data_IF_396875823771
#
_entry.id   IF_396875823771
#
_cell.length_a   1.000
_cell.length_b   1.000
_cell.length_c   1.000
_cell.angle_alpha   90.00
_cell.angle_beta   90.00
_cell.angle_gamma   90.00
#
_symmetry.space_group_name_H-M   'P 1'
#
loop_
_entity.id
_entity.type
_entity.pdbx_description
1 polymer ?
#
# COMPACT_ATOMS: atom_id res chain seq x y z
N UNK A 1 -0.72 -2.85 -26.16
CA UNK A 1 -0.05 -3.25 -24.75
C UNK A 1 -1.11 -4.30 -24.42
N UNK A 2 -0.75 -5.74 -24.46
CA UNK A 2 -1.65 -6.99 -23.93
C UNK A 2 -1.94 -6.47 -22.29
N UNK A 3 -3.02 -6.97 -21.86
CA UNK A 3 -2.67 -7.36 -20.32
C UNK A 3 -2.36 -7.80 -19.20
N UNK A 4 -1.29 -8.34 -19.77
CA UNK A 4 -0.44 -8.89 -19.05
C UNK A 4 1.01 -7.90 -19.09
N UNK A 5 1.47 -7.32 -20.06
CA UNK A 5 2.38 -6.55 -20.00
C UNK A 5 2.25 -5.38 -18.95
N UNK A 6 0.90 -5.13 -19.07
CA UNK A 6 0.17 -4.01 -18.11
C UNK A 6 0.54 -4.71 -16.44
N UNK A 7 -0.20 -6.06 -16.52
CA UNK A 7 -0.25 -6.70 -15.17
C UNK A 7 1.60 -6.83 -14.69
N UNK A 8 2.73 -6.89 -15.47
CA UNK A 8 4.06 -7.12 -15.24
C UNK A 8 4.54 -5.97 -14.47
N UNK A 9 3.94 -4.55 -15.13
CA UNK A 9 4.66 -3.52 -14.83
C UNK A 9 3.80 -3.69 -13.40
N UNK A 10 2.75 -3.24 -12.84
CA UNK A 10 2.21 -3.50 -11.38
C UNK A 10 2.99 -4.56 -10.20
N UNK A 11 3.44 -5.93 -11.11
CA UNK A 11 4.22 -6.83 -10.18
C UNK A 11 5.74 -6.03 -10.11
N UNK A 12 6.05 -5.47 -11.09
CA UNK A 12 7.27 -4.60 -10.72
C UNK A 12 7.43 -3.84 -10.26
N UNK A 13 6.27 -3.12 -9.67
CA UNK A 13 5.95 -1.68 -8.57
C UNK A 13 5.99 -2.30 -7.31
N UNK A 14 5.67 -3.27 -7.07
CA UNK A 14 5.53 -4.18 -5.87
C UNK A 14 6.80 -4.84 -5.46
N UNK A 15 7.96 -5.40 -6.42
CA UNK A 15 9.08 -5.89 -6.16
C UNK A 15 10.20 -4.81 -5.67
N UNK A 16 9.83 -3.77 -6.39
CA UNK A 16 11.02 -2.54 -5.95
C UNK A 16 10.31 -2.29 -4.26
N UNK A 17 8.73 -2.20 -3.94
CA UNK A 17 8.65 -1.52 -3.27
C UNK A 17 9.04 -2.45 -1.84
N UNK A 18 9.01 -4.00 -2.34
CA UNK A 18 9.05 -4.74 -1.48
C UNK A 18 10.87 -4.54 -0.83
N UNK A 19 11.87 -4.72 -2.17
CA UNK A 19 12.90 -4.79 -1.96
C UNK A 19 14.29 -3.92 -1.54
N UNK A 20 12.82 -2.28 -1.23
CA UNK A 20 13.28 -0.87 -0.82
C UNK A 20 12.62 -1.02 0.40
N UNK A 21 12.44 -2.37 1.28
CA UNK A 21 11.63 -1.51 2.37
C UNK A 21 10.05 -0.44 2.52
N UNK A 22 9.33 -0.44 1.50
CA UNK A 22 8.87 1.19 1.46
C UNK A 22 7.97 -0.07 1.73
N UNK A 23 6.88 0.25 2.77
CA UNK A 23 5.63 0.00 3.41
C UNK A 23 4.55 1.16 2.97
N UNK A 24 3.28 0.94 2.63
CA UNK A 24 2.21 1.77 1.95
C UNK A 24 1.97 3.02 2.57
N UNK A 25 2.74 3.31 3.63
CA UNK A 25 2.50 4.69 4.54
C UNK A 25 3.64 5.63 4.03
N UNK A 26 4.61 4.99 3.64
CA UNK A 26 6.36 5.44 3.27
C UNK A 26 5.51 5.86 2.01
N UNK A 27 5.06 4.92 0.98
CA UNK A 27 4.63 5.10 -0.13
C UNK A 27 3.60 6.19 -0.53
N UNK A 28 2.83 6.62 0.48
CA UNK A 28 1.91 7.60 0.69
C UNK A 28 2.29 8.71 1.31
N UNK A 29 3.55 8.90 2.10
CA UNK A 29 3.91 9.92 2.49
C UNK A 29 5.08 10.45 1.71
N UNK A 30 6.08 9.63 0.53
CA UNK A 30 7.22 10.39 0.11
C UNK A 30 6.53 10.87 -1.62
N UNK A 31 5.56 9.99 -2.12
CA UNK A 31 4.89 10.38 -3.29
C UNK A 31 5.51 10.49 -4.64
N UNK A 32 6.59 9.94 -4.57
CA UNK A 32 7.65 9.87 -5.50
C UNK A 32 7.54 8.74 -6.59
N UNK A 33 6.71 9.22 -7.86
CA UNK A 33 6.65 8.23 -9.17
C UNK A 33 7.55 8.04 -9.65
N UNK A 34 9.00 9.26 -9.62
CA UNK A 34 10.24 8.79 -10.25
C UNK A 34 10.72 8.44 -9.66
N UNK A 35 11.00 7.59 -8.43
CA UNK A 35 11.75 6.56 -7.96
C UNK A 35 11.46 5.09 -8.93
N UNK A 36 10.30 5.17 -8.76
CA UNK A 36 9.73 3.69 -9.37
C UNK A 36 10.32 3.78 -10.84
N UNK A 37 9.87 4.81 -11.50
CA UNK A 37 10.47 5.28 -12.90
C UNK A 37 11.81 4.74 -13.22
N UNK A 38 12.84 5.08 -12.18
CA UNK A 38 14.29 5.01 -12.50
C UNK A 38 14.61 3.99 -11.99
N UNK A 39 13.90 2.75 -11.45
CA UNK A 39 13.90 1.17 -11.07
C UNK A 39 12.94 0.88 -12.57
N UNK A 40 13.05 1.03 -13.39
CA UNK A 40 12.41 1.07 -14.95
C UNK A 40 10.95 0.02 -14.79
N UNK A 41 9.76 0.69 -13.91
CA UNK A 41 8.00 0.91 -13.85
C UNK A 41 8.08 1.88 -14.93
N UNK A 42 6.82 1.48 -15.93
CA UNK A 42 6.13 2.58 -16.63
C UNK A 42 5.74 3.58 -16.06
N UNK A 43 6.25 5.01 -16.30
CA UNK A 43 5.72 6.34 -16.22
C UNK A 43 4.15 6.59 -15.70
N UNK A 44 3.43 6.00 -16.48
CA UNK A 44 1.78 5.83 -16.57
C UNK A 44 1.52 4.86 -14.74
N UNK A 45 2.27 3.67 -15.01
CA UNK A 45 2.06 2.52 -13.65
C UNK A 45 2.66 3.23 -12.95
N UNK A 46 3.57 3.89 -12.24
CA UNK A 46 4.08 4.08 -11.60
C UNK A 46 3.62 5.87 -10.90
N UNK A 47 2.57 6.47 -11.74
CA UNK A 47 2.02 7.61 -11.52
C UNK A 47 0.76 6.88 -10.50
N UNK A 48 0.01 6.01 -11.22
CA UNK A 48 -0.74 5.13 -11.14
C UNK A 48 -0.67 4.40 -9.42
N UNK A 49 0.15 3.40 -9.64
CA UNK A 49 0.46 3.04 -7.94
C UNK A 49 0.67 3.89 -6.94
N UNK A 50 1.13 5.35 -6.86
CA UNK A 50 1.45 6.01 -5.87
C UNK A 50 0.07 6.73 -5.81
N UNK A 51 -0.38 7.41 -6.75
CA UNK A 51 -1.81 8.06 -6.25
C UNK A 51 -2.83 7.04 -5.74
N UNK A 52 -2.81 5.28 -6.61
CA UNK A 52 -4.20 4.74 -6.00
C UNK A 52 -3.37 4.14 -4.41
N UNK A 53 -2.45 3.99 -3.62
CA UNK A 53 -2.32 4.01 -2.13
C UNK A 53 -2.42 5.15 -1.74
N UNK A 54 -2.23 6.46 -2.31
CA UNK A 54 -2.89 7.40 -1.41
C UNK A 54 -4.36 7.54 -1.26
N UNK A 55 -4.69 7.46 -2.39
CA UNK A 55 -6.12 7.60 -2.12
C UNK A 55 -6.73 6.08 -1.82
N UNK A 56 -6.46 5.22 -1.53
CA UNK A 56 -6.58 4.22 -0.47
C UNK A 56 -6.55 4.83 0.91
N UNK A 57 -5.19 4.94 1.56
CA UNK A 57 -5.00 5.42 2.47
C UNK A 57 -5.75 6.53 3.04
N UNK A 58 -6.17 7.44 2.34
CA UNK A 58 -7.34 8.46 2.60
C UNK A 58 -8.64 8.03 3.19
N UNK A 59 -8.97 7.01 2.07
CA UNK A 59 -10.69 6.36 2.18
C UNK A 59 -10.06 5.61 3.84
N UNK A 60 -9.01 4.51 3.77
CA UNK A 60 -9.61 4.07 4.96
C UNK A 60 -9.19 3.97 6.06
N UNK A 61 -8.34 5.77 6.70
CA UNK A 61 -8.85 6.92 7.21
C UNK A 61 -9.97 7.81 7.61
N UNK A 62 -11.05 7.60 6.45
CA UNK A 62 -12.17 7.91 6.37
C UNK A 62 -13.20 6.85 6.88
N UNK A 63 -13.57 5.49 6.58
CA UNK A 63 -14.17 4.41 7.10
C UNK A 63 -13.65 3.66 8.28
N UNK A 64 -12.76 4.43 9.14
CA UNK A 64 -13.13 3.53 10.64
C UNK A 64 -14.41 3.15 11.01
N UNK A 65 -14.82 2.20 11.37
CA UNK A 65 -16.35 1.25 11.75
C UNK A 65 -15.64 1.55 13.67
N UNK A 66 -16.79 2.20 14.06
CA UNK A 66 -17.08 2.46 15.87
C UNK A 66 -16.35 0.98 16.41
N UNK A 67 -15.85 1.21 17.16
CA UNK A 67 -15.20 0.03 18.07
C UNK A 67 -16.11 -1.06 18.58
N UNK A 68 -14.83 -2.02 18.38
CA UNK A 68 -15.31 -3.11 18.78
C UNK A 68 -14.22 -4.07 19.00
N UNK A 69 -13.14 -2.80 20.26
CA UNK A 69 -12.65 -4.34 21.36
C UNK A 69 -13.77 -4.43 21.86
N UNK A 70 -13.72 -6.48 21.44
CA UNK A 70 -13.78 -7.26 22.83
C UNK A 70 -12.83 -7.34 23.32
N UNK A 71 -13.22 -6.78 24.47
CA UNK A 71 -12.51 -6.88 25.80
C UNK A 71 -13.07 -8.79 26.37
N UNK A 72 -12.03 -9.14 25.57
CA UNK A 72 -12.29 -10.55 26.25
C UNK A 72 -11.72 -10.19 27.46
N UNK A 73 -12.49 -10.42 29.26
CA UNK A 73 -12.38 -10.93 29.77
C UNK A 73 -11.56 -11.41 30.19
N UNK A 74 -10.31 -12.14 30.01
CA UNK A 74 -9.80 -12.41 30.70
C UNK A 74 -9.97 -13.05 32.36
N UNK A 75 -11.11 -13.73 32.77
CA UNK A 75 -11.13 -13.70 34.10
C UNK A 75 -10.19 -13.78 35.18
N UNK A 76 -9.41 -13.35 35.95
CA UNK A 76 -8.42 -13.76 36.94
C UNK A 76 -9.41 -15.17 37.78
N UNK A 77 -9.01 -16.60 37.42
CA UNK A 77 -9.77 -17.18 38.58
C UNK A 77 -8.39 -18.03 38.33
N UNK A 78 -6.61 -17.33 39.69
CA UNK A 78 -6.25 -18.38 40.18
C UNK A 78 -6.92 -18.06 41.78
N UNK A 79 -7.91 -19.26 41.89
CA UNK A 79 -7.71 -19.66 43.31
C UNK A 79 -8.02 -21.21 43.56
#
# INVERSE_FOLDING_TARGET
>A
MTDETYKADFRKACEVTLAHHLDLELVSKDQDPEFFIEQGVKRGTARRFVRDIREWVAHVGTDVPHEEYHQDRVEDSCY
#
